data_IF_990427748851
#
_entry.id   IF_990427748851
#
_cell.length_a   1.000
_cell.length_b   1.000
_cell.length_c   1.000
_cell.angle_alpha   90.00
_cell.angle_beta   90.00
_cell.angle_gamma   90.00
#
_symmetry.space_group_name_H-M   'P 1'
#
loop_
_entity.id
_entity.type
_entity.pdbx_description
1 polymer ?
#
# COMPACT_ATOMS: atom_id res chain seq x y z
N UNK A 1 1.65 -16.94 21.50
CA UNK A 1 0.37 -15.73 21.29
C UNK A 1 2.01 -15.34 20.31
N UNK A 2 2.18 -15.23 18.97
CA UNK A 2 2.67 -14.74 18.25
C UNK A 2 2.46 -13.72 17.31
N UNK A 3 2.59 -12.52 17.97
CA UNK A 3 2.34 -10.82 17.64
C UNK A 3 3.48 -10.41 16.30
N UNK A 4 2.65 -10.85 14.73
CA UNK A 4 3.63 -10.46 14.25
C UNK A 4 3.17 -8.95 13.54
N UNK A 5 4.08 -8.01 14.36
CA UNK A 5 4.32 -6.88 14.08
C UNK A 5 4.80 -6.38 12.60
N UNK A 6 3.70 -5.98 12.02
CA UNK A 6 3.81 -5.19 10.43
C UNK A 6 3.74 -3.40 10.55
N UNK A 7 4.69 -2.96 9.62
CA UNK A 7 4.53 -1.40 9.27
C UNK A 7 3.75 -1.63 8.29
N UNK A 8 2.72 -0.82 8.22
CA UNK A 8 1.96 -0.79 7.13
C UNK A 8 2.00 0.57 7.04
N UNK A 9 2.33 1.05 6.36
CA UNK A 9 2.51 2.76 5.16
C UNK A 9 0.68 2.92 5.19
N UNK A 10 0.33 3.33 5.91
CA UNK A 10 -1.25 4.15 5.37
C UNK A 10 -1.22 5.13 4.64
N UNK A 11 -1.77 5.12 3.56
CA UNK A 11 -2.42 5.98 2.39
C UNK A 11 -3.64 7.28 3.53
N UNK A 12 -4.31 6.70 4.04
CA UNK A 12 -5.02 7.64 5.21
C UNK A 12 -5.74 6.93 5.88
N UNK A 13 -7.26 6.91 6.37
CA UNK A 13 -8.31 6.18 7.04
C UNK A 13 -9.53 6.58 6.15
N UNK A 14 -10.21 5.48 6.43
CA UNK A 14 -11.63 5.21 6.21
C UNK A 14 -12.82 6.17 6.33
N UNK A 15 -13.60 6.16 6.02
CA UNK A 15 -15.15 6.94 7.03
C UNK A 15 -15.27 6.09 8.22
N UNK A 16 -14.49 4.73 8.38
CA UNK A 16 -14.88 4.27 9.54
C UNK A 16 -13.36 4.16 10.41
N UNK A 17 -12.39 5.02 10.41
CA UNK A 17 -11.42 5.66 10.36
C UNK A 17 -10.58 4.09 10.32
N UNK A 18 -10.32 3.31 9.41
CA UNK A 18 -9.76 1.85 9.35
C UNK A 18 -8.65 2.88 8.41
N UNK A 19 -7.88 2.25 9.29
CA UNK A 19 -6.13 2.26 8.04
C UNK A 19 -5.74 2.03 6.45
N UNK A 20 -5.93 2.64 5.57
CA UNK A 20 -6.23 2.27 4.05
C UNK A 20 -4.35 1.84 3.97
N UNK A 21 -4.54 0.63 3.76
CA UNK A 21 -2.83 0.48 3.37
C UNK A 21 -2.50 1.00 1.97
N UNK A 22 -1.60 1.38 1.92
CA UNK A 22 -0.61 2.36 0.75
C UNK A 22 -0.54 0.92 -0.37
N UNK A 23 -0.48 -0.19 -0.18
CA UNK A 23 -0.63 -0.92 -0.93
C UNK A 23 -2.35 -0.94 -1.54
N UNK A 24 -2.85 -0.83 -1.24
CA UNK A 24 -4.48 -1.01 -1.72
C UNK A 24 -4.91 0.48 -2.61
N UNK A 25 -4.19 1.29 -2.35
CA UNK A 25 -4.37 2.61 -2.71
C UNK A 25 -4.45 3.05 -4.39
N UNK A 26 -5.61 3.47 -4.78
CA UNK A 26 -5.53 3.51 -6.00
C UNK A 26 -4.40 4.11 -7.16
N UNK A 27 -3.97 5.34 -6.40
CA UNK A 27 -2.81 6.02 -7.06
C UNK A 27 -1.70 5.38 -6.88
N UNK A 28 -1.25 4.31 -5.47
CA UNK A 28 -0.05 3.06 -5.56
C UNK A 28 -0.20 2.41 -6.25
N UNK A 29 -1.18 1.71 -6.71
CA UNK A 29 -1.25 0.31 -7.43
C UNK A 29 -1.32 1.01 -9.32
N UNK A 30 -0.86 2.15 -9.27
CA UNK A 30 -0.92 3.12 -10.63
C UNK A 30 0.18 3.17 -10.90
N UNK A 31 1.19 3.92 -9.44
CA UNK A 31 2.16 4.29 -9.47
C UNK A 31 3.29 2.28 -10.21
N UNK A 32 2.89 1.45 -8.98
CA UNK A 32 3.60 0.26 -9.47
C UNK A 32 3.66 -0.47 -10.59
N UNK A 33 1.99 0.03 -11.68
CA UNK A 33 2.34 -0.50 -13.19
C UNK A 33 3.10 0.29 -14.08
N UNK A 34 3.30 1.45 -13.54
CA UNK A 34 4.19 1.97 -13.85
C UNK A 34 5.67 1.92 -14.11
N UNK A 35 6.17 1.93 -12.76
CA UNK A 35 7.22 1.15 -12.72
C UNK A 35 7.38 -0.36 -13.19
N UNK A 36 6.56 -1.17 -13.33
CA UNK A 36 6.71 -2.30 -13.97
C UNK A 36 7.13 -2.49 -15.65
N UNK A 37 5.55 -1.35 -16.01
CA UNK A 37 5.89 -0.88 -17.39
C UNK A 37 7.43 -0.71 -18.04
N UNK A 38 7.66 0.10 -16.99
CA UNK A 38 9.55 0.58 -17.18
C UNK A 38 10.48 -0.39 -17.12
N UNK A 39 9.85 -1.51 -16.51
CA UNK A 39 11.19 -2.75 -16.60
C UNK A 39 12.16 -3.01 -15.41
N UNK A 40 11.38 -2.31 -14.55
CA UNK A 40 12.03 -1.71 -12.86
C UNK A 40 11.32 -2.87 -12.22
N UNK A 41 12.26 -3.31 -11.43
CA UNK A 41 11.97 -4.41 -10.64
C UNK A 41 12.14 -4.11 -8.94
N UNK A 42 11.33 -4.13 -8.31
CA UNK A 42 11.05 -3.37 -6.70
C UNK A 42 10.97 -4.19 -5.98
#
# INVERSE_FOLDING_TARGET
MNCSYSYVLSSGVDKQFRHINVAEADHFKQFARLIARAGIDI
#
